data_IF_335955711566
#
_entry.id   IF_335955711566
#
_cell.length_a   1.000
_cell.length_b   1.000
_cell.length_c   1.000
_cell.angle_alpha   90.00
_cell.angle_beta   90.00
_cell.angle_gamma   90.00
#
_symmetry.space_group_name_H-M   'P 1'
#
loop_
_entity.id
_entity.type
_entity.pdbx_description
1 polymer ?
#
# COMPACT_ATOMS: atom_id res chain seq x y z
N UNK A 1 16.63 -13.74 47.89
CA UNK A 1 16.64 -14.95 47.07
C UNK A 1 16.95 -14.24 45.65
N UNK A 2 17.49 -14.62 44.40
CA UNK A 2 17.73 -14.62 43.27
C UNK A 2 16.66 -14.01 42.57
N UNK A 3 15.33 -14.98 42.64
CA UNK A 3 14.07 -14.90 42.15
C UNK A 3 13.02 -14.21 42.93
N UNK A 4 12.59 -13.17 42.02
CA UNK A 4 11.60 -12.30 42.26
C UNK A 4 10.12 -12.56 41.71
N UNK A 5 8.92 -11.53 41.97
CA UNK A 5 7.56 -11.90 41.17
C UNK A 5 8.04 -11.74 40.33
N UNK A 6 8.74 -10.58 39.33
CA UNK A 6 8.92 -10.67 38.05
C UNK A 6 10.03 -11.09 37.37
N UNK A 7 10.51 -12.71 38.27
CA UNK A 7 11.70 -12.99 37.43
C UNK A 7 11.04 -13.85 35.95
N UNK A 8 11.44 -13.87 34.87
CA UNK A 8 10.98 -14.65 33.86
C UNK A 8 11.93 -15.85 33.41
N UNK A 9 11.28 -17.06 33.35
CA UNK A 9 12.31 -18.57 33.41
C UNK A 9 11.88 -18.77 31.69
N UNK A 10 13.05 -19.37 31.13
CA UNK A 10 13.13 -19.82 29.45
C UNK A 10 14.05 -20.73 29.37
N UNK A 11 13.68 -21.75 28.37
CA UNK A 11 13.98 -23.00 27.81
C UNK A 11 15.55 -22.48 27.05
N UNK A 12 16.65 -23.07 27.36
CA UNK A 12 17.86 -23.06 27.16
C UNK A 12 18.60 -24.06 26.56
N UNK A 13 17.61 -24.63 25.47
CA UNK A 13 18.46 -25.85 24.93
C UNK A 13 18.35 -25.37 23.57
N UNK A 14 19.68 -25.46 22.95
CA UNK A 14 20.37 -25.71 21.54
C UNK A 14 21.04 -23.99 20.88
N UNK A 15 20.58 -24.09 19.82
CA UNK A 15 21.15 -22.76 19.28
C UNK A 15 19.89 -21.90 18.30
N UNK A 16 19.76 -20.97 19.06
CA UNK A 16 18.80 -20.18 18.81
C UNK A 16 19.27 -19.02 17.80
N UNK A 17 18.01 -19.20 17.02
CA UNK A 17 18.88 -18.58 15.43
C UNK A 17 17.55 -17.57 14.90
N UNK A 18 17.23 -16.13 15.23
CA UNK A 18 16.33 -15.19 14.89
C UNK A 18 17.12 -14.27 13.46
N UNK A 19 16.19 -14.11 12.80
CA UNK A 19 16.42 -13.14 11.50
C UNK A 19 15.20 -12.32 11.71
N UNK A 20 15.67 -11.13 12.00
CA UNK A 20 14.53 -9.53 12.40
C UNK A 20 15.33 -8.68 11.05
N UNK A 21 14.50 -7.59 10.79
CA UNK A 21 14.88 -6.37 10.40
C UNK A 21 16.21 -5.60 10.38
N UNK A 22 16.68 -5.95 11.61
CA UNK A 22 18.13 -5.57 11.79
C UNK A 22 19.31 -5.98 11.39
N UNK A 23 18.76 -7.66 11.04
CA UNK A 23 19.95 -8.46 10.54
C UNK A 23 19.31 -9.95 11.18
N UNK A 24 20.80 -10.69 11.69
CA UNK A 24 20.71 -12.11 11.92
C UNK A 24 21.14 -12.15 13.91
N UNK A 25 20.50 -12.39 14.79
CA UNK A 25 20.72 -12.56 15.86
C UNK A 25 21.28 -14.11 16.19
N UNK A 26 22.43 -14.32 16.37
CA UNK A 26 22.24 -16.04 16.98
C UNK A 26 22.52 -16.06 18.75
N UNK A 27 22.07 -16.91 19.51
CA UNK A 27 21.97 -16.55 20.89
C UNK A 27 22.53 -18.17 20.85
N UNK A 28 23.49 -18.69 21.71
CA UNK A 28 24.11 -19.69 21.92
C UNK A 28 24.51 -20.20 23.06
N UNK A 29 23.73 -20.71 23.92
CA UNK A 29 23.80 -21.73 25.30
C UNK A 29 25.09 -22.48 25.22
N UNK A 30 25.67 -22.54 26.60
CA UNK A 30 26.68 -23.40 27.03
C UNK A 30 27.11 -24.82 26.30
N UNK A 31 27.70 -25.47 25.91
CA UNK A 31 28.18 -26.56 25.73
C UNK A 31 27.15 -27.55 26.32
N UNK A 32 27.28 -27.40 27.84
CA UNK A 32 27.20 -28.41 29.17
C UNK A 32 25.18 -28.07 28.57
N UNK A 33 24.34 -26.88 28.93
CA UNK A 33 23.14 -26.78 28.23
C UNK A 33 22.62 -27.48 26.80
N UNK A 34 23.26 -27.20 26.18
CA UNK A 34 23.40 -28.22 24.69
C UNK A 34 22.68 -29.70 24.71
N UNK A 35 23.73 -30.05 25.87
CA UNK A 35 23.41 -31.80 26.31
C UNK A 35 22.24 -32.23 26.88
N UNK A 36 22.18 -31.68 27.88
CA UNK A 36 21.17 -32.14 28.91
C UNK A 36 19.99 -30.74 28.90
N UNK A 37 19.64 -30.09 28.07
CA UNK A 37 18.72 -28.83 28.03
C UNK A 37 18.48 -28.24 29.91
N UNK A 38 18.13 -27.01 29.94
CA UNK A 38 18.03 -26.13 31.13
C UNK A 38 17.34 -24.86 30.73
N UNK A 39 16.78 -24.58 32.11
CA UNK A 39 16.08 -23.43 32.25
C UNK A 39 16.85 -22.73 32.52
N UNK A 40 16.78 -21.35 31.99
CA UNK A 40 17.37 -19.85 32.95
C UNK A 40 16.86 -18.96 33.15
N UNK A 41 16.88 -17.87 33.86
CA UNK A 41 15.96 -16.86 34.44
C UNK A 41 16.60 -15.73 34.64
N UNK A 42 15.85 -14.58 34.15
CA UNK A 42 16.60 -13.14 34.74
C UNK A 42 15.13 -11.86 34.47
N UNK A 43 15.84 -11.06 34.90
CA UNK A 43 14.80 -9.87 35.33
C UNK A 43 14.72 -9.25 33.63
N UNK A 44 13.39 -8.60 33.28
CA UNK A 44 13.42 -8.02 31.31
C UNK A 44 14.47 -6.77 32.08
N UNK A 45 14.83 -6.70 30.58
CA UNK A 45 15.29 -4.62 30.42
C UNK A 45 14.41 -3.70 30.87
N UNK A 46 14.81 -3.22 31.84
CA UNK A 46 14.04 -1.63 32.44
C UNK A 46 13.45 -2.49 33.96
N UNK A 47 13.51 -3.25 34.26
CA UNK A 47 12.34 -4.40 35.05
C UNK A 47 12.69 -3.32 36.39
N UNK A 48 11.48 -2.72 37.27
CA UNK A 48 11.66 -2.09 38.60
C UNK A 48 11.81 -3.37 39.89
N UNK A 49 12.47 -3.11 40.26
CA UNK A 49 12.76 -4.61 41.83
C UNK A 49 11.25 -5.21 42.07
N UNK A 50 11.12 -6.04 42.25
CA UNK A 50 10.16 -6.49 42.38
C UNK A 50 9.82 -7.10 43.62
N UNK A 51 8.99 -7.53 44.80
CA UNK A 51 9.02 -8.93 46.13
C UNK A 51 10.12 -9.72 45.77
N UNK A 52 10.58 -10.49 46.83
CA UNK A 52 11.11 -11.58 46.20
C UNK A 52 10.02 -12.89 46.70
N UNK A 53 10.03 -14.05 45.33
CA UNK A 53 9.32 -15.09 45.52
C UNK A 53 8.84 -15.92 46.77
N UNK A 54 7.72 -16.72 46.69
CA UNK A 54 7.39 -17.16 47.93
C UNK A 54 7.53 -18.38 47.35
N UNK A 55 7.16 -19.41 48.58
CA UNK A 55 7.31 -21.14 48.35
C UNK A 55 6.02 -21.32 47.57
N UNK A 56 6.21 -22.25 46.56
CA UNK A 56 4.90 -22.11 45.45
C UNK A 56 4.54 -21.68 44.46
N UNK A 57 5.53 -20.10 44.48
CA UNK A 57 4.71 -19.36 43.30
C UNK A 57 5.47 -19.88 42.10
N UNK A 58 4.22 -20.05 40.84
CA UNK A 58 4.61 -20.27 39.66
C UNK A 58 4.25 -18.95 38.90
N UNK A 59 5.59 -19.84 37.79
CA UNK A 59 6.17 -18.86 36.81
C UNK A 59 5.56 -19.55 35.00
N UNK A 60 5.81 -18.88 34.13
CA UNK A 60 5.63 -19.17 33.04
C UNK A 60 7.05 -19.67 32.33
N UNK A 61 7.55 -20.75 32.09
CA UNK A 61 8.16 -21.34 31.44
C UNK A 61 8.10 -20.87 29.65
N UNK A 62 8.80 -19.92 28.90
CA UNK A 62 9.15 -19.64 27.94
C UNK A 62 10.28 -20.62 27.14
N UNK A 63 9.61 -20.39 25.78
CA UNK A 63 10.09 -21.35 24.71
C UNK A 63 12.04 -20.83 24.93
N UNK A 64 11.88 -19.30 24.64
CA UNK A 64 13.64 -19.06 24.56
C UNK A 64 13.69 -17.75 25.53
N UNK A 65 15.05 -17.24 25.16
CA UNK A 65 15.16 -16.04 25.20
C UNK A 65 13.95 -14.78 24.67
N UNK A 66 13.78 -14.89 23.52
CA UNK A 66 13.24 -13.68 22.86
C UNK A 66 11.59 -14.04 23.14
N UNK A 67 11.10 -14.71 23.17
CA UNK A 67 9.46 -14.99 23.45
C UNK A 67 9.59 -14.04 25.41
N UNK A 68 10.28 -13.81 26.36
CA UNK A 68 10.27 -13.21 27.28
C UNK A 68 10.20 -11.75 26.80
N UNK A 69 10.97 -11.05 25.42
CA UNK A 69 11.05 -9.99 24.91
C UNK A 69 9.68 -9.58 24.19
N UNK A 70 8.73 -10.81 23.98
CA UNK A 70 7.50 -10.19 23.49
C UNK A 70 6.54 -9.70 23.75
N UNK A 71 6.12 -8.45 23.30
CA UNK A 71 5.32 -7.31 23.40
C UNK A 71 4.00 -7.96 23.99
N UNK A 72 3.86 -7.88 25.09
CA UNK A 72 2.58 -8.45 25.60
C UNK A 72 1.56 -7.87 26.08
N UNK A 73 0.43 -7.14 25.55
CA UNK A 73 -0.63 -6.51 25.44
C UNK A 73 -1.25 -7.25 26.20
N UNK A 74 -1.65 -6.39 27.47
CA UNK A 74 -2.80 -6.34 28.17
C UNK A 74 -4.32 -6.61 28.53
N UNK A 75 -4.52 -5.76 27.62
CA UNK A 75 -5.79 -5.22 26.96
C UNK A 75 -6.39 -5.59 25.64
N UNK A 76 -5.87 -6.59 25.04
CA UNK A 76 -6.45 -7.02 23.63
C UNK A 76 -7.32 -7.51 23.51
N UNK A 77 -8.14 -6.69 22.48
CA UNK A 77 -9.72 -7.15 21.86
C UNK A 77 -9.67 -7.95 20.30
N UNK A 78 -9.94 -9.02 20.42
CA UNK A 78 -10.16 -9.30 18.74
C UNK A 78 -10.72 -8.85 17.63
N UNK A 79 -10.37 -8.82 16.80
CA UNK A 79 -11.18 -8.32 15.55
C UNK A 79 -11.28 -8.79 14.31
N UNK A 80 -11.98 -8.69 13.01
CA UNK A 80 -11.77 -9.54 11.87
C UNK A 80 -11.64 -8.16 10.79
N UNK A 81 -10.77 -8.91 9.93
CA UNK A 81 -10.48 -8.57 8.75
C UNK A 81 -11.14 -9.16 7.95
N UNK A 82 -11.60 -8.19 6.52
CA UNK A 82 -12.20 -9.00 5.84
C UNK A 82 -11.20 -8.90 4.05
N UNK A 83 -10.70 -9.35 3.37
CA UNK A 83 -9.63 -8.75 2.29
C UNK A 83 -10.16 -9.25 0.75
N UNK A 84 -10.12 -8.78 -0.09
CA UNK A 84 -10.62 -9.10 -1.04
C UNK A 84 -9.82 -9.46 -2.06
N UNK A 85 -8.55 -8.94 -1.59
CA UNK A 85 -6.99 -9.23 -2.31
C UNK A 85 -6.59 -10.75 -1.71
N UNK A 86 -5.34 -11.10 -2.73
CA UNK A 86 -4.42 -12.02 -1.66
C UNK A 86 -3.85 -11.76 -0.62
N UNK A 87 -3.97 -12.38 0.31
CA UNK A 87 -3.18 -12.62 1.87
C UNK A 87 -1.70 -12.83 2.23
N UNK A 88 -1.47 -13.83 0.61
CA UNK A 88 0.07 -14.82 0.24
C UNK A 88 1.22 -13.80 1.22
N UNK A 89 1.84 -13.99 2.03
CA UNK A 89 2.80 -13.76 2.88
C UNK A 89 2.40 -12.72 4.15
N UNK A 90 0.92 -12.73 4.42
CA UNK A 90 0.51 -12.97 5.84
C UNK A 90 0.70 -14.21 6.75
N UNK A 91 1.41 -14.00 7.92
CA UNK A 91 1.19 -15.11 8.52
C UNK A 91 0.57 -15.00 10.07
N UNK A 92 0.81 -16.06 10.62
CA UNK A 92 -0.05 -16.22 11.85
C UNK A 92 1.54 -15.38 13.00
N UNK A 93 0.89 -14.09 13.74
CA UNK A 93 1.83 -13.54 14.24
C UNK A 93 2.52 -12.03 13.68
N UNK A 94 2.13 -12.37 12.50
CA UNK A 94 2.67 -11.00 11.52
C UNK A 94 1.95 -9.78 12.20
N UNK A 95 3.38 -8.28 12.11
CA UNK A 95 2.72 -7.59 13.33
C UNK A 95 1.18 -6.95 12.91
N UNK A 96 0.67 -5.89 13.67
CA UNK A 96 -0.34 -5.03 13.42
C UNK A 96 0.37 -3.64 13.59
N UNK A 97 0.55 -3.37 13.10
CA UNK A 97 0.94 -1.41 13.43
C UNK A 97 0.44 -0.62 13.25
N UNK A 98 0.10 0.63 13.87
CA UNK A 98 -0.94 1.84 13.78
C UNK A 98 0.84 2.75 13.70
N UNK A 99 0.51 3.04 12.16
CA UNK A 99 1.51 4.36 12.11
C UNK A 99 3.40 3.83 12.16
N UNK A 100 3.74 2.33 12.24
CA UNK A 100 4.70 1.86 12.24
C UNK A 100 4.87 1.73 13.38
N UNK A 101 3.76 1.52 14.01
CA UNK A 101 4.47 1.48 15.85
C UNK A 101 3.39 -0.37 15.88
N UNK A 102 4.34 -1.28 16.52
CA UNK A 102 2.96 -2.44 16.83
C UNK A 102 2.02 -2.19 18.17
N UNK A 103 1.12 -2.47 17.74
CA UNK A 103 -0.40 -2.53 18.14
C UNK A 103 -0.79 -3.97 17.95
N UNK A 104 -0.68 -5.24 17.87
CA UNK A 104 -1.10 -5.58 17.48
C UNK A 104 -0.54 -6.86 16.83
N UNK A 105 -1.36 -8.10 17.02
CA UNK A 105 -0.59 -9.51 15.99
C UNK A 105 -2.20 -10.12 15.22
N UNK A 106 -1.56 -10.50 14.23
CA UNK A 106 -2.47 -11.77 13.54
C UNK A 106 -2.89 -13.05 14.27
N UNK A 107 -3.89 -13.55 14.17
CA UNK A 107 -3.88 -14.62 15.05
C UNK A 107 -4.27 -16.14 14.35
N UNK A 108 -5.07 -15.44 12.64
CA UNK A 108 -4.85 -16.60 12.40
C UNK A 108 -5.51 -15.87 10.52
N UNK A 109 -5.44 -17.27 9.31
CA UNK A 109 -5.68 -16.49 8.26
C UNK A 109 -6.90 -17.37 7.85
N UNK A 110 -8.13 -17.50 7.39
CA UNK A 110 -8.94 -18.44 7.53
C UNK A 110 -9.67 -18.59 6.15
N UNK A 111 -8.89 -19.35 5.62
CA UNK A 111 -9.71 -19.80 4.31
C UNK A 111 -10.70 -19.88 3.94
N UNK A 112 -11.40 -20.55 5.06
CA UNK A 112 -12.89 -20.87 4.56
C UNK A 112 -13.34 -19.19 4.69
N UNK A 113 -14.16 -18.88 3.55
CA UNK A 113 -15.15 -17.91 3.61
C UNK A 113 -16.51 -17.68 4.26
N UNK A 114 -16.78 -16.92 4.82
CA UNK A 114 -17.99 -16.49 5.41
C UNK A 114 -18.84 -16.57 4.70
N UNK A 115 -20.02 -17.55 5.15
CA UNK A 115 -21.28 -17.99 4.28
C UNK A 115 -21.89 -16.36 3.82
N UNK A 116 -22.64 -16.39 2.69
CA UNK A 116 -23.07 -15.38 1.60
C UNK A 116 -22.10 -14.47 1.97
N UNK A 117 -20.92 -13.92 1.45
CA UNK A 117 -19.91 -13.24 1.31
C UNK A 117 -19.99 -13.07 0.11
N UNK A 118 -20.78 -12.32 -0.73
CA UNK A 118 -20.48 -12.22 -2.29
C UNK A 118 -19.19 -12.13 -3.05
N UNK A 119 -18.58 -11.12 -2.01
CA UNK A 119 -17.66 -10.45 -2.49
C UNK A 119 -16.18 -11.61 -2.40
N UNK A 120 -16.79 -12.56 -1.50
CA UNK A 120 -15.43 -14.08 -1.52
C UNK A 120 -14.37 -13.63 -0.40
N UNK A 121 -14.34 -12.65 0.49
CA UNK A 121 -13.37 -12.07 1.11
C UNK A 121 -12.74 -12.90 2.15
N UNK A 122 -11.59 -13.08 2.36
CA UNK A 122 -10.33 -13.49 2.89
C UNK A 122 -10.40 -13.34 4.35
N UNK A 123 -11.42 -13.91 5.38
CA UNK A 123 -11.14 -13.82 7.00
C UNK A 123 -9.77 -13.85 7.37
N UNK A 124 -9.67 -12.96 8.32
CA UNK A 124 -8.05 -12.63 9.03
C UNK A 124 -8.86 -12.02 10.42
N UNK A 125 -8.06 -13.05 11.34
CA UNK A 125 -8.34 -12.81 13.04
C UNK A 125 -7.30 -11.87 13.40
N UNK A 126 -7.06 -10.94 14.01
CA UNK A 126 -6.01 -9.83 14.36
C UNK A 126 -6.23 -9.87 15.90
N UNK A 127 -5.92 -9.40 16.84
CA UNK A 127 -5.93 -9.00 18.29
C UNK A 127 -4.81 -7.88 18.31
N UNK A 128 -5.66 -6.90 18.98
CA UNK A 128 -4.97 -5.19 18.81
C UNK A 128 -5.63 -5.10 20.07
N UNK A 129 -4.69 -3.82 20.87
CA UNK A 129 -4.82 -2.82 22.16
C UNK A 129 -5.14 -1.63 21.11
N UNK A 130 -7.12 -1.37 21.86
CA UNK A 130 -7.14 -0.47 21.29
C UNK A 130 -6.89 1.07 21.92
N UNK A 131 -6.18 0.74 23.27
CA UNK A 131 -4.97 2.17 23.74
C UNK A 131 -4.39 2.82 22.83
N UNK A 132 -3.89 1.88 22.75
CA UNK A 132 -2.43 2.37 21.49
C UNK A 132 -3.29 2.89 20.17
N UNK A 133 -4.14 3.23 19.64
CA UNK A 133 -4.50 4.08 18.57
C UNK A 133 -5.37 4.75 19.29
N UNK A 134 -6.29 5.07 20.51
CA UNK A 134 -7.31 5.69 20.38
C UNK A 134 -7.01 6.34 21.67
N UNK A 135 -6.95 8.18 22.29
CA UNK A 135 -7.17 8.08 23.58
C UNK A 135 -8.32 7.79 24.37
N UNK A 136 -7.86 6.81 24.76
CA UNK A 136 -9.16 6.27 25.88
C UNK A 136 -8.94 6.97 27.25
N UNK A 137 -10.14 7.51 27.56
CA UNK A 137 -10.29 8.29 28.56
C UNK A 137 -10.21 7.36 30.02
N UNK A 138 -9.02 7.87 31.07
CA UNK A 138 -8.79 7.62 32.23
C UNK A 138 -9.76 6.81 33.11
N UNK A 139 -10.88 7.14 32.94
CA UNK A 139 -12.07 6.94 33.95
C UNK A 139 -13.55 6.52 33.21
N UNK A 140 -12.80 6.34 31.78
CA UNK A 140 -14.17 5.78 30.86
C UNK A 140 -14.75 4.35 31.29
N UNK A 141 -16.09 4.14 31.42
CA UNK A 141 -16.59 2.91 31.60
C UNK A 141 -17.09 2.36 30.12
N UNK A 142 -16.45 3.26 29.18
CA UNK A 142 -17.00 2.74 27.66
C UNK A 142 -16.54 1.28 27.35
N UNK A 143 -16.41 0.54 26.95
CA UNK A 143 -16.27 -0.28 26.03
C UNK A 143 -15.06 -0.12 24.83
N UNK A 144 -13.58 -0.70 25.03
CA UNK A 144 -12.56 0.24 23.89
C UNK A 144 -13.51 0.24 22.34
N UNK A 145 -14.36 -0.87 22.40
CA UNK A 145 -15.21 -0.97 21.46
C UNK A 145 -15.78 0.26 20.54
N UNK A 146 -16.23 1.17 21.37
CA UNK A 146 -16.35 2.31 21.39
C UNK A 146 -15.57 3.60 20.95
N UNK A 147 -14.79 3.37 21.08
CA UNK A 147 -13.67 4.01 20.55
C UNK A 147 -12.78 3.92 19.27
N UNK A 148 -12.94 2.66 18.82
CA UNK A 148 -12.56 1.96 18.01
C UNK A 148 -13.72 2.14 16.95
N UNK A 149 -15.36 2.59 16.73
CA UNK A 149 -16.13 2.78 16.12
C UNK A 149 -16.08 3.87 15.86
N UNK A 150 -16.02 5.11 16.66
CA UNK A 150 -15.56 6.53 16.23
C UNK A 150 -13.90 6.60 15.32
N UNK A 151 -13.05 5.59 15.54
CA UNK A 151 -11.88 5.64 14.94
C UNK A 151 -12.10 5.72 13.66
N UNK A 152 -13.17 4.26 13.13
CA UNK A 152 -13.46 3.84 11.77
C UNK A 152 -14.15 5.19 11.21
N UNK A 153 -15.44 5.55 11.51
CA UNK A 153 -16.09 7.18 11.62
C UNK A 153 -14.99 7.74 10.85
N UNK A 154 -13.86 8.27 11.50
CA UNK A 154 -12.88 9.53 11.31
C UNK A 154 -12.32 8.70 9.72
N UNK A 155 -12.33 7.58 9.36
CA UNK A 155 -11.46 6.98 8.25
C UNK A 155 -10.23 6.06 8.53
N UNK A 156 -10.58 5.44 9.67
CA UNK A 156 -9.92 4.24 10.70
C UNK A 156 -10.16 3.20 9.51
N UNK A 157 -9.14 2.54 8.84
CA UNK A 157 -8.72 1.45 7.45
C UNK A 157 -7.90 0.42 8.00
N UNK A 158 -8.05 -0.86 7.33
CA UNK A 158 -6.83 -1.79 7.30
C UNK A 158 -6.48 -2.32 6.32
N UNK A 159 -4.97 -2.20 6.01
CA UNK A 159 -4.37 -2.73 4.99
C UNK A 159 -3.74 -3.57 5.00
N UNK A 160 -3.21 -4.75 3.87
CA UNK A 160 -1.71 -5.15 3.95
C UNK A 160 -0.97 -4.54 3.08
N UNK A 161 0.05 -4.39 3.68
CA UNK A 161 1.29 -4.16 3.65
C UNK A 161 2.80 -5.13 3.42
N UNK A 162 3.47 -4.41 2.46
CA UNK A 162 4.93 -5.72 2.52
C UNK A 162 5.57 -5.33 3.76
N UNK A 163 6.15 -6.32 4.81
CA UNK A 163 7.36 -5.75 5.58
C UNK A 163 8.56 -6.16 5.22
N UNK A 164 8.69 -7.32 4.09
CA UNK A 164 9.98 -7.56 4.09
C UNK A 164 9.68 -7.70 2.42
N UNK A 165 10.09 -7.47 1.23
CA UNK A 165 10.57 -7.14 0.18
C UNK A 165 11.56 -8.26 -0.08
N UNK A 166 12.28 -9.22 0.79
CA UNK A 166 13.24 -10.02 0.26
C UNK A 166 12.73 -11.60 0.29
N UNK A 167 11.70 -11.72 1.29
CA UNK A 167 10.97 -12.66 2.13
C UNK A 167 9.59 -12.49 1.11
N UNK A 168 9.03 -11.50 0.89
CA UNK A 168 7.56 -11.54 0.90
C UNK A 168 6.73 -11.30 1.91
N UNK A 169 7.51 -11.24 3.29
CA UNK A 169 6.40 -11.38 4.47
C UNK A 169 5.76 -9.89 4.38
N UNK A 170 4.34 -9.83 4.90
CA UNK A 170 3.02 -8.97 5.02
C UNK A 170 3.33 -8.93 6.35
N UNK A 171 2.29 -7.55 6.54
CA UNK A 171 2.04 -7.32 8.07
C UNK A 171 0.83 -6.21 7.64
N UNK A 172 -0.25 -6.28 9.12
CA UNK A 172 -1.68 -5.42 9.00
C UNK A 172 -1.15 -3.96 9.43
N UNK A 173 -1.47 -3.42 8.42
CA UNK A 173 -1.49 -1.78 8.60
C UNK A 173 -2.51 -1.29 8.98
N UNK A 174 -2.90 -0.65 10.28
CA UNK A 174 -3.97 0.12 11.21
C UNK A 174 -3.58 1.98 10.38
N UNK A 175 -4.28 2.62 9.91
CA UNK A 175 -4.33 4.28 9.31
C UNK A 175 -5.43 4.68 9.06
N UNK A 176 -5.74 5.73 9.28
CA UNK A 176 -6.44 7.33 8.68
C UNK A 176 -6.30 7.39 7.48
N UNK A 177 -7.06 7.01 6.67
CA UNK A 177 -7.40 7.57 5.32
C UNK A 177 -8.46 8.52 4.62
N UNK A 178 -7.39 9.71 4.16
CA UNK A 178 -8.81 10.64 3.72
C UNK A 178 -9.77 10.82 3.24
N UNK A 179 -9.79 10.10 2.33
CA UNK A 179 -10.84 9.96 1.44
C UNK A 179 -11.45 8.24 1.20
N UNK A 180 -11.39 8.04 2.49
CA UNK A 180 -12.08 6.72 3.00
C UNK A 180 -13.35 6.77 2.68
N UNK A 181 -14.26 5.85 1.60
CA UNK A 181 -15.71 5.63 1.64
C UNK A 181 -16.32 5.06 3.13
N UNK A 182 -17.51 5.96 3.84
CA UNK A 182 -17.99 6.02 4.94
C UNK A 182 -17.98 4.55 5.10
N UNK A 183 -17.64 4.00 6.60
CA UNK A 183 -17.71 2.52 6.87
C UNK A 183 -18.39 2.56 8.52
N UNK A 184 -18.66 1.66 9.26
CA UNK A 184 -19.04 1.28 10.20
C UNK A 184 -18.22 -0.30 10.83
N UNK A 185 -18.07 -0.41 12.10
CA UNK A 185 -18.03 -1.74 12.52
C UNK A 185 -18.92 -2.21 12.59
N UNK A 186 -18.61 -3.46 12.18
CA UNK A 186 -20.17 -4.57 12.02
C UNK A 186 -19.83 -5.86 12.84
N UNK A 187 -20.73 -6.63 13.15
CA UNK A 187 -20.72 -7.87 13.81
C UNK A 187 -20.64 -9.22 12.91
N UNK A 188 -19.85 -10.21 12.68
CA UNK A 188 -20.19 -11.20 12.32
C UNK A 188 -19.27 -11.95 12.66
N UNK A 189 -20.00 -13.04 13.36
CA UNK A 189 -19.87 -14.59 14.60
C UNK A 189 -19.46 -13.92 15.69
N UNK A 190 -19.99 -13.35 16.17
CA UNK A 190 -19.35 -12.94 17.96
C UNK A 190 -18.21 -12.14 16.86
N UNK A 191 -17.38 -11.81 16.03
CA UNK A 191 -16.17 -10.38 15.98
C UNK A 191 -16.80 -9.53 15.38
N UNK A 192 -16.26 -8.13 15.86
CA UNK A 192 -16.17 -6.95 15.60
C UNK A 192 -15.13 -6.84 14.11
N UNK A 193 -16.02 -6.42 12.86
CA UNK A 193 -15.37 -6.31 11.69
C UNK A 193 -14.92 -5.21 11.49
N UNK A 194 -13.24 -4.63 11.44
CA UNK A 194 -12.58 -3.60 10.99
C UNK A 194 -12.65 -3.55 9.45
N UNK A 195 -13.35 -2.18 9.10
CA UNK A 195 -12.93 -2.04 7.71
C UNK A 195 -11.49 -1.91 7.08
N UNK A 196 -11.26 -2.92 6.24
CA UNK A 196 -10.76 -2.64 4.96
C UNK A 196 -10.24 -1.61 3.76
N UNK A 197 -8.85 -1.30 3.97
CA UNK A 197 -9.19 -0.53 2.50
C UNK A 197 -7.71 -0.66 1.51
N UNK A 198 -8.10 -0.24 0.15
CA UNK A 198 -7.64 -0.77 -0.70
C UNK A 198 -6.10 0.02 -0.72
N UNK A 199 -4.81 -0.39 -0.05
CA UNK A 199 -3.43 -0.01 -0.40
C UNK A 199 -2.80 -1.14 -0.97
N UNK A 200 -3.39 -2.12 -1.57
CA UNK A 200 -2.28 -3.73 -1.88
C UNK A 200 -1.57 -2.96 -3.01
N UNK A 201 -0.37 -3.84 -3.39
CA UNK A 201 -0.03 -3.44 -5.35
C UNK A 201 -0.86 -4.36 -6.33
N UNK A 202 -1.96 -5.04 -5.50
CA UNK A 202 -2.96 -5.33 -6.52
C UNK A 202 -3.68 -4.29 -7.37
N UNK A 203 -4.12 -3.34 -5.79
CA UNK A 203 -4.85 -2.31 -6.33
C UNK A 203 -4.27 -1.71 -7.22
N UNK A 204 -2.95 -0.93 -7.07
CA UNK A 204 -2.65 -0.39 -8.00
C UNK A 204 -2.49 -1.13 -9.26
N UNK A 205 -1.94 -2.45 -9.44
CA UNK A 205 -2.23 -3.00 -10.64
C UNK A 205 -3.37 -2.62 -11.62
N UNK A 206 -4.91 -2.91 -10.60
CA UNK A 206 -6.05 -2.92 -11.37
C UNK A 206 -6.46 -1.28 -11.76
N UNK A 207 -5.69 0.01 -11.05
CA UNK A 207 -5.86 1.44 -11.31
C UNK A 207 -5.32 1.26 -12.51
N UNK A 208 -4.39 0.89 -12.80
CA UNK A 208 -3.24 0.95 -13.72
C UNK A 208 -4.16 0.39 -15.29
N UNK A 209 -4.59 -0.52 -15.01
CA UNK A 209 -5.56 -1.35 -16.02
C UNK A 209 -6.82 -0.47 -16.69
N UNK A 210 -7.15 -0.07 -15.07
CA UNK A 210 -8.33 0.55 -15.44
C UNK A 210 -7.94 2.00 -15.98
N UNK A 211 -7.35 2.51 -16.20
CA UNK A 211 -6.35 3.98 -16.66
C UNK A 211 -5.88 3.71 -18.25
N UNK A 212 -5.65 2.39 -18.12
CA UNK A 212 -5.11 1.69 -19.79
C UNK A 212 -6.16 1.97 -20.44
N UNK A 213 -7.61 0.86 -19.53
CA UNK A 213 -8.70 1.14 -20.53
C UNK A 213 -9.43 2.42 -20.57
N UNK A 214 -9.45 3.21 -20.33
CA UNK A 214 -10.02 4.36 -19.74
C UNK A 214 -9.30 5.50 -21.28
N UNK A 215 -7.72 4.84 -21.40
CA UNK A 215 -7.29 5.80 -22.46
C UNK A 215 -7.81 5.15 -24.33
N UNK A 216 -7.55 3.83 -23.81
CA UNK A 216 -8.19 3.37 -24.85
C UNK A 216 -9.87 3.71 -25.35
N UNK A 217 -10.30 3.82 -24.94
CA UNK A 217 -12.00 4.00 -24.66
C UNK A 217 -11.92 5.72 -24.87
N UNK A 218 -10.89 6.58 -25.14
CA UNK A 218 -11.47 7.65 -25.76
C UNK A 218 -11.66 7.88 -27.13
N UNK A 219 -12.55 8.38 -27.73
CA UNK A 219 -12.54 8.76 -29.07
C UNK A 219 -11.67 9.24 -29.81
N UNK A 220 -10.58 9.08 -30.39
CA UNK A 220 -9.50 9.77 -30.99
C UNK A 220 -10.11 10.02 -32.33
N UNK A 221 -10.64 8.80 -33.14
CA UNK A 221 -11.39 8.78 -34.50
C UNK A 221 -11.97 10.08 -34.20
N UNK A 222 -13.30 9.82 -33.63
CA UNK A 222 -13.95 11.21 -33.51
C UNK A 222 -13.52 12.23 -33.61
N UNK A 223 -12.74 12.97 -32.70
CA UNK A 223 -11.89 13.66 -32.85
C UNK A 223 -11.52 14.07 -33.69
N UNK A 224 -10.45 13.62 -34.51
CA UNK A 224 -10.22 13.96 -35.95
C UNK A 224 -10.81 13.86 -36.83
N UNK A 225 -12.20 13.00 -36.29
CA UNK A 225 -13.11 13.76 -37.88
C UNK A 225 -13.31 14.97 -37.62
N UNK A 226 -13.91 15.35 -36.60
CA UNK A 226 -14.34 16.59 -36.20
C UNK A 226 -14.01 17.72 -36.34
N UNK A 227 -12.26 17.67 -36.54
CA UNK A 227 -11.10 18.82 -37.05
C UNK A 227 -10.83 18.87 -38.21
N UNK A 228 -11.25 17.50 -38.86
CA UNK A 228 -11.29 17.39 -40.28
C UNK A 228 -12.35 17.93 -41.06
N UNK A 229 -13.54 17.97 -40.42
CA UNK A 229 -13.97 18.54 -41.15
C UNK A 229 -14.46 20.21 -40.59
N UNK A 230 -14.18 20.69 -39.45
CA UNK A 230 -14.07 22.48 -38.94
C UNK A 230 -12.88 22.80 -40.26
N UNK A 231 -11.74 21.79 -40.40
CA UNK A 231 -10.95 22.78 -41.25
C UNK A 231 -11.27 22.54 -42.70
N UNK A 232 -12.49 21.46 -43.35
CA UNK A 232 -12.74 21.96 -44.39
C UNK A 232 -14.05 22.94 -45.05
N UNK A 233 -14.61 23.08 -43.59
CA UNK A 233 -15.55 24.05 -43.57
C UNK A 233 -14.54 25.40 -43.63
N UNK A 234 -13.62 25.69 -43.03
CA UNK A 234 -12.59 26.81 -43.04
C UNK A 234 -12.17 27.71 -44.41
N UNK A 235 -11.94 26.14 -44.88
CA UNK A 235 -11.64 25.81 -46.37
C UNK A 235 -12.28 26.59 -47.31
N UNK A 236 -13.77 25.59 -47.36
CA UNK A 236 -14.57 25.91 -48.07
C UNK A 236 -15.16 27.88 -47.76
N UNK A 237 -15.57 28.46 -46.43
CA UNK A 237 -15.26 29.69 -46.04
C UNK A 237 -14.46 30.66 -46.81
N UNK A 238 -12.73 30.14 -46.47
CA UNK A 238 -11.95 31.08 -47.32
C UNK A 238 -12.27 31.00 -48.68
N UNK A 239 -12.41 29.75 -49.74
CA UNK A 239 -12.80 29.43 -50.85
C UNK A 239 -13.84 30.75 -51.53
N UNK A 240 -15.23 30.82 -50.59
CA UNK A 240 -16.24 31.60 -50.65
C UNK A 240 -15.69 32.94 -50.78
N UNK A 241 -15.49 33.70 -49.82
CA UNK A 241 -14.35 34.73 -49.46
C UNK A 241 -13.65 35.33 -50.65
N UNK A 242 -12.73 34.19 -51.03
CA UNK A 242 -11.54 34.47 -51.89
C UNK A 242 -12.54 35.04 -53.78
N UNK A 243 -14.10 34.48 -53.66
CA UNK A 243 -14.47 34.59 -54.74
C UNK A 243 -15.06 35.91 -55.06
N UNK A 244 -15.95 36.48 -53.32
CA UNK A 244 -16.50 37.30 -52.85
C UNK A 244 -15.40 38.76 -53.23
N UNK A 245 -14.40 38.64 -52.57
CA UNK A 245 -13.21 39.96 -52.85
C UNK A 245 -12.19 39.96 -53.82
N UNK A 246 -12.51 39.16 -55.01
CA UNK A 246 -12.00 39.20 -56.15
C UNK A 246 -12.49 40.61 -56.73
N UNK A 247 -13.92 40.77 -56.45
CA UNK A 247 -14.30 41.84 -56.55
C UNK A 247 -14.18 43.30 -56.47
N UNK A 248 -12.86 43.31 -54.82
CA UNK A 248 -12.41 44.62 -54.20
C UNK A 248 -10.90 44.18 -54.21
N UNK A 249 -10.26 44.59 -55.37
CA UNK A 249 -8.74 44.77 -55.05
C UNK A 249 -7.89 43.52 -54.52
N UNK A 250 -6.80 43.12 -56.13
CA UNK A 250 -6.17 42.04 -55.02
C UNK A 250 -5.14 42.36 -54.08
N UNK A 251 -4.81 43.19 -53.26
CA UNK A 251 -3.81 43.75 -52.40
C UNK A 251 -4.35 43.96 -50.96
N UNK A 252 -5.40 43.78 -50.54
CA UNK A 252 -6.55 43.65 -49.67
C UNK A 252 -5.82 43.61 -48.27
N UNK A 253 -5.43 43.74 -46.96
CA UNK A 253 -4.75 43.33 -46.04
C UNK A 253 -5.50 42.29 -45.63
N UNK A 254 -6.81 41.96 -45.54
CA UNK A 254 -7.24 40.80 -45.24
C UNK A 254 -7.19 39.91 -45.82
N UNK A 255 -6.68 39.85 -47.26
CA UNK A 255 -6.43 38.46 -47.89
C UNK A 255 -5.12 38.05 -47.68
N UNK A 256 -4.31 38.76 -47.42
CA UNK A 256 -2.78 38.29 -47.59
C UNK A 256 -3.04 37.34 -45.60
N UNK A 257 -3.48 38.21 -44.76
CA UNK A 257 -3.64 37.52 -43.16
C UNK A 257 -4.35 36.36 -43.19
N UNK A 258 -5.94 35.88 -44.22
CA UNK A 258 -6.29 35.13 -44.33
C UNK A 258 -5.67 33.95 -45.51
N UNK A 259 -4.59 34.45 -46.19
CA UNK A 259 -3.43 33.32 -46.76
C UNK A 259 -2.44 32.21 -46.27
N UNK A 260 -2.10 33.71 -45.01
CA UNK A 260 -0.87 32.99 -44.08
C UNK A 260 -1.87 32.20 -43.10
N UNK A 261 -2.82 32.62 -42.34
CA UNK A 261 -3.76 31.85 -41.35
C UNK A 261 -3.98 30.22 -42.12
N UNK A 262 -4.33 30.38 -43.13
CA UNK A 262 -4.66 29.11 -44.06
C UNK A 262 -3.20 28.32 -44.20
N UNK A 263 -2.35 28.66 -44.83
CA UNK A 263 -1.00 28.41 -44.88
C UNK A 263 -0.87 27.49 -43.50
N UNK A 264 -0.70 28.56 -42.23
CA UNK A 264 0.25 28.06 -40.70
C UNK A 264 -0.58 26.68 -40.48
N UNK A 265 -2.72 26.49 -40.87
CA UNK A 265 -2.87 25.43 -40.53
C UNK A 265 -2.96 24.22 -41.02
N UNK A 266 -2.51 24.45 -42.41
CA UNK A 266 -2.17 23.21 -42.90
C UNK A 266 -0.95 22.79 -42.77
N UNK A 267 0.12 23.47 -42.39
CA UNK A 267 1.56 23.25 -41.40
C UNK A 267 1.07 22.46 -40.26
N UNK A 268 0.26 23.16 -39.45
CA UNK A 268 -0.06 22.34 -38.17
C UNK A 268 -1.04 21.02 -38.30
N UNK A 269 -1.64 21.05 -39.67
CA UNK A 269 -2.32 19.19 -39.64
C UNK A 269 -1.00 18.66 -40.20
N UNK A 270 -0.51 18.83 -41.14
CA UNK A 270 -0.07 17.84 -41.33
C UNK A 270 1.11 17.77 -40.18
N UNK A 271 1.55 18.30 -39.37
CA UNK A 271 2.57 17.87 -38.00
C UNK A 271 1.18 16.94 -37.46
N UNK A 272 0.13 16.96 -37.43
CA UNK A 272 -0.47 16.18 -36.54
C UNK A 272 -0.93 14.83 -37.36
N UNK A 273 -0.93 15.33 -38.57
CA UNK A 273 -1.07 13.58 -39.25
C UNK A 273 0.20 13.03 -38.89
N UNK A 274 1.48 13.74 -39.05
CA UNK A 274 2.89 12.97 -38.80
C UNK A 274 2.92 12.26 -37.37
N UNK A 275 1.94 13.25 -36.59
CA UNK A 275 2.14 12.11 -35.27
C UNK A 275 1.25 11.42 -35.25
N UNK A 276 -0.27 11.37 -35.50
CA UNK A 276 -0.99 10.17 -36.00
C UNK A 276 -0.12 9.01 -36.42
N UNK A 277 0.16 9.53 -37.36
CA UNK A 277 0.95 8.23 -38.15
C UNK A 277 2.24 7.46 -37.21
N UNK A 278 2.76 8.34 -36.01
CA UNK A 278 3.77 7.74 -35.58
C UNK A 278 3.50 6.87 -34.50
N UNK A 279 2.16 7.58 -34.24
CA UNK A 279 1.43 6.85 -32.95
C UNK A 279 0.92 5.38 -33.63
N UNK A 280 0.15 5.32 -34.79
CA UNK A 280 0.23 4.29 -35.25
C UNK A 280 1.03 3.04 -35.58
N UNK A 281 2.17 3.31 -36.48
CA UNK A 281 3.50 2.61 -36.30
C UNK A 281 4.12 2.28 -35.02
N UNK A 282 4.31 2.99 -34.34
CA UNK A 282 5.30 2.83 -32.85
C UNK A 282 4.50 3.41 -31.80
N UNK A 283 3.09 2.49 -30.99
CA UNK A 283 2.74 3.07 -29.66
C UNK A 283 3.63 2.86 -28.98
N UNK A 284 4.38 2.32 -28.52
CA UNK A 284 5.58 1.69 -27.67
C UNK A 284 6.86 3.20 -27.26
N UNK A 285 6.84 4.47 -28.44
CA UNK A 285 7.03 5.64 -27.83
C UNK A 285 7.03 6.37 -27.18
N UNK A 286 5.69 6.27 -26.83
CA UNK A 286 5.26 6.99 -25.79
C UNK A 286 5.89 7.14 -24.69
N UNK A 287 6.05 5.84 -24.35
CA UNK A 287 6.39 5.14 -23.18
C UNK A 287 7.90 5.51 -22.86
N UNK A 288 8.74 5.08 -23.65
CA UNK A 288 10.06 5.09 -24.05
C UNK A 288 10.80 6.39 -23.97
N UNK A 289 9.93 7.74 -24.85
CA UNK A 289 10.65 8.59 -25.38
C UNK A 289 11.35 7.70 -26.66
N UNK A 290 11.69 8.78 -27.46
CA UNK A 290 12.58 8.54 -28.83
C UNK A 290 14.17 8.08 -28.24
N UNK A 291 14.29 6.76 -28.51
CA UNK A 291 16.31 6.95 -28.28
C UNK A 291 16.75 8.05 -28.81
N UNK A 292 17.13 8.94 -28.04
CA UNK A 292 18.20 10.03 -27.74
C UNK A 292 19.62 8.92 -28.70
N UNK A 293 20.42 10.02 -29.59
CA UNK A 293 21.46 9.16 -30.12
C UNK A 293 22.59 9.84 -28.41
N UNK A 294 22.53 8.54 -28.40
CA UNK A 294 23.85 8.63 -27.65
C UNK A 294 24.98 8.99 -28.03
N UNK A 295 25.82 10.24 -28.09
CA UNK A 295 27.07 10.42 -28.69
C UNK A 295 28.19 8.94 -28.12
N UNK A 296 29.12 8.94 -28.86
CA UNK A 296 30.19 8.07 -27.78
C UNK A 296 31.10 8.70 -27.42
N UNK A 297 31.16 8.31 -25.85
CA UNK A 297 32.13 9.13 -24.81
C UNK A 297 33.48 9.87 -25.91
N UNK A 298 33.80 10.84 -26.22
CA UNK A 298 35.12 11.65 -26.45
C UNK A 298 36.13 10.58 -25.51
N UNK A 299 36.87 10.05 -26.16
CA UNK A 299 37.78 9.20 -25.65
C UNK A 299 38.87 10.52 -25.25
N UNK A 300 39.74 10.35 -23.98
CA UNK A 300 40.57 11.34 -23.83
C UNK A 300 41.74 10.53 -24.83
N UNK A 301 42.69 12.09 -25.43
CA UNK A 301 43.73 11.15 -25.77
C UNK A 301 45.07 10.66 -26.08
N UNK A 302 45.64 9.62 -25.87
CA UNK A 302 46.70 9.09 -25.29
C UNK A 302 47.44 9.65 -24.86
N UNK A 303 48.53 9.17 -23.74
CA UNK A 303 49.68 9.57 -23.05
C UNK A 303 51.30 9.21 -23.45
#
# INVERSE_FOLDING_TARGET
>A
GLVQKNTKFWNMSGIDVELGANGLELHAGTLESLLVGGITFGQPDGAVSAPAAGDGDAYVLYDNLSDTKKFVMKDSVPYLLLFTGSVRGLSEDAPVDFRGVRIGTVKGVSFRYLPNDPERRVPVLIQIDPGLITRLPKDSTEPAEHFIAAAVENGLRASLKTGSFLTGQMYVDLDFQKDAAPAKVVEIEGYHVLPTGGSSLSDLQDKAAALLDKLQALPLEETVKNAAEALAAIKATAADLNKTVSGYGENGALYQKLTETLRQLDETLESIRRLSGTIERKPNSLIFGKPGRVEPPKGSPPR
#
